data_IF_049169287471
#
_entry.id   IF_049169287471
#
_cell.length_a   1.000
_cell.length_b   1.000
_cell.length_c   1.000
_cell.angle_alpha   90.00
_cell.angle_beta   90.00
_cell.angle_gamma   90.00
#
_symmetry.space_group_name_H-M   'P 1'
#
loop_
_entity.id
_entity.type
_entity.pdbx_description
1 polymer ?
#
# COMPACT_ATOMS: atom_id res chain seq x y z
N UNK A 1 -4.18 -15.39 -33.12
CA UNK A 1 -3.94 -14.53 -32.21
C UNK A 1 -3.06 -14.07 -32.50
N UNK A 2 -2.97 -12.16 -32.75
CA UNK A 2 -1.80 -11.36 -32.56
C UNK A 2 -1.23 -11.41 -31.01
N UNK A 3 0.43 -11.63 -31.42
CA UNK A 3 1.00 -11.22 -30.21
C UNK A 3 1.03 -9.86 -29.72
N UNK A 4 1.33 -9.44 -28.67
CA UNK A 4 1.18 -7.85 -27.89
C UNK A 4 2.37 -7.38 -28.20
N UNK A 5 3.63 -8.44 -29.30
CA UNK A 5 5.06 -7.73 -29.48
C UNK A 5 4.67 -6.86 -30.90
N UNK A 6 3.00 -6.86 -30.86
CA UNK A 6 3.71 -5.49 -32.10
C UNK A 6 2.59 -3.92 -31.87
N UNK A 7 2.71 -3.94 -30.25
CA UNK A 7 2.50 -2.68 -30.25
C UNK A 7 4.13 -1.52 -29.84
N UNK A 8 5.05 -2.25 -29.50
CA UNK A 8 6.61 -1.80 -28.96
C UNK A 8 6.97 -1.95 -29.95
N UNK A 9 7.26 -1.02 -31.18
CA UNK A 9 7.78 -2.02 -32.30
C UNK A 9 9.44 -1.75 -31.79
N UNK A 10 10.29 -2.93 -32.56
CA UNK A 10 11.58 -3.16 -32.14
C UNK A 10 12.59 -1.95 -31.81
N UNK A 11 12.47 -1.05 -32.10
CA UNK A 11 13.10 0.11 -31.33
C UNK A 11 12.77 0.90 -29.95
N UNK A 12 11.50 -0.06 -29.09
CA UNK A 12 11.08 0.95 -27.63
C UNK A 12 10.25 2.14 -28.07
N UNK A 13 10.21 2.80 -28.91
CA UNK A 13 9.29 4.13 -29.30
C UNK A 13 7.60 3.39 -29.51
N UNK A 14 6.97 3.91 -28.58
CA UNK A 14 5.72 3.46 -28.25
C UNK A 14 5.03 4.58 -29.13
N UNK A 15 4.93 4.15 -30.88
CA UNK A 15 3.97 5.11 -31.58
C UNK A 15 2.36 4.88 -31.17
N UNK A 16 1.66 5.58 -30.68
CA UNK A 16 0.30 6.72 -30.47
C UNK A 16 0.03 6.13 -31.92
N UNK A 17 -1.05 4.64 -32.24
CA UNK A 17 -1.83 4.90 -33.30
C UNK A 17 -3.49 5.69 -33.10
N UNK A 18 -2.81 6.77 -33.60
CA UNK A 18 -4.01 7.51 -33.95
C UNK A 18 -5.60 7.01 -34.89
N UNK A 19 -5.87 6.16 -34.04
CA UNK A 19 -7.63 5.66 -34.19
C UNK A 19 -8.19 5.68 -33.17
N UNK A 20 -9.35 6.70 -33.37
CA UNK A 20 -10.42 7.16 -32.28
C UNK A 20 -10.91 5.89 -31.85
N UNK A 21 -10.50 5.07 -31.00
CA UNK A 21 -11.23 3.96 -30.16
C UNK A 21 -11.86 5.31 -29.21
N UNK A 22 -13.24 4.91 -29.54
CA UNK A 22 -14.09 5.71 -28.30
C UNK A 22 -14.37 5.02 -27.27
N UNK A 23 -13.19 4.39 -26.54
CA UNK A 23 -13.72 4.12 -25.36
C UNK A 23 -13.74 5.14 -24.22
N UNK A 24 -15.17 6.14 -24.25
CA UNK A 24 -15.31 6.68 -23.28
C UNK A 24 -15.68 5.59 -22.13
N UNK A 25 -14.96 5.28 -21.47
CA UNK A 25 -15.56 4.82 -20.47
C UNK A 25 -16.43 6.03 -18.95
N UNK A 26 -17.75 5.74 -18.93
CA UNK A 26 -18.44 6.75 -18.18
C UNK A 26 -17.45 6.67 -16.66
N UNK A 27 -17.38 8.39 -16.53
CA UNK A 27 -16.54 8.64 -15.66
C UNK A 27 -17.48 8.49 -14.92
N UNK A 28 -18.82 8.85 -14.84
CA UNK A 28 -20.04 8.98 -13.75
C UNK A 28 -20.81 7.38 -13.78
N UNK A 29 -20.77 7.02 -12.76
CA UNK A 29 -21.89 6.15 -12.45
C UNK A 29 -23.41 6.54 -12.06
N UNK A 30 -24.02 6.47 -13.42
CA UNK A 30 -25.34 7.47 -13.20
C UNK A 30 -25.87 5.79 -12.55
N UNK A 31 -26.02 5.57 -11.78
CA UNK A 31 -27.00 5.10 -11.03
C UNK A 31 -27.79 5.58 -10.28
N UNK A 32 -29.02 5.54 -10.79
CA UNK A 32 -30.25 5.37 -10.26
C UNK A 32 -30.19 5.41 -8.94
N UNK A 33 -29.27 5.66 -7.97
CA UNK A 33 -29.06 4.75 -6.56
C UNK A 33 -27.88 5.88 -6.05
N UNK A 34 -28.27 6.54 -5.38
CA UNK A 34 -27.13 7.05 -3.86
C UNK A 34 -26.26 7.20 -4.73
N UNK A 35 -25.77 9.05 -4.80
CA UNK A 35 -24.95 9.68 -4.97
C UNK A 35 -23.85 9.35 -3.93
N UNK A 36 -23.12 9.03 -3.60
CA UNK A 36 -22.37 9.14 -2.77
C UNK A 36 -21.54 10.93 -2.38
N UNK A 37 -22.10 11.44 -1.10
CA UNK A 37 -21.26 13.03 -1.48
C UNK A 37 -19.86 13.06 -0.92
N UNK A 38 -19.21 13.13 -1.35
CA UNK A 38 -17.31 13.50 -0.64
C UNK A 38 -18.25 14.39 0.15
N UNK A 39 -16.95 13.59 1.48
CA UNK A 39 -16.51 14.06 2.42
C UNK A 39 -16.08 15.14 2.08
N UNK A 40 -16.28 15.97 3.00
CA UNK A 40 -15.76 17.68 3.28
C UNK A 40 -14.14 17.73 3.37
N UNK A 41 -13.52 17.83 3.00
CA UNK A 41 -12.11 17.65 3.32
C UNK A 41 -11.62 18.84 3.33
N UNK A 42 -11.33 18.83 4.83
CA UNK A 42 -10.59 20.22 5.96
C UNK A 42 -9.39 20.49 5.20
N UNK A 43 -9.05 21.82 4.76
CA UNK A 43 -7.44 21.77 4.59
C UNK A 43 -6.71 20.91 5.62
N UNK A 44 -5.85 20.48 5.49
CA UNK A 44 -3.97 20.03 6.05
C UNK A 44 -3.67 21.18 6.76
N UNK A 45 -3.29 21.29 7.43
CA UNK A 45 -2.52 22.07 8.20
C UNK A 45 -1.35 22.82 7.92
N UNK A 46 -0.99 24.09 7.24
CA UNK A 46 0.06 24.27 6.54
C UNK A 46 0.72 25.44 7.26
N UNK A 47 0.54 25.50 8.92
CA UNK A 47 1.49 26.15 9.50
C UNK A 47 2.10 24.83 9.85
N UNK A 48 3.93 25.55 10.02
CA UNK A 48 5.04 24.84 10.85
C UNK A 48 4.56 24.69 12.12
N UNK A 49 5.12 23.45 12.14
CA UNK A 49 4.74 22.69 13.72
C UNK A 49 6.06 23.25 14.70
N UNK A 50 6.29 23.16 15.82
CA UNK A 50 7.32 24.19 16.53
C UNK A 50 8.11 22.62 17.31
N UNK A 51 8.97 22.98 17.20
CA UNK A 51 10.81 21.60 17.53
C UNK A 51 9.77 20.76 18.72
N UNK A 52 8.94 21.09 19.77
CA UNK A 52 8.20 20.49 20.72
C UNK A 52 7.37 19.61 19.68
N UNK A 53 6.67 19.69 19.55
CA UNK A 53 5.45 19.12 19.20
C UNK A 53 6.57 18.01 18.45
N UNK A 54 7.42 18.63 17.56
CA UNK A 54 8.25 17.46 16.34
C UNK A 54 8.86 16.65 18.01
N UNK A 55 9.25 17.09 18.89
CA UNK A 55 9.91 15.76 20.17
C UNK A 55 8.98 14.62 20.19
N UNK A 56 7.61 15.24 20.40
CA UNK A 56 6.69 14.60 20.80
C UNK A 56 6.04 13.87 20.42
N UNK A 57 6.43 13.34 18.43
CA UNK A 57 5.98 13.50 17.71
C UNK A 57 6.81 12.04 17.35
N UNK A 58 8.19 12.15 17.26
CA UNK A 58 9.00 11.57 17.49
C UNK A 58 8.93 10.20 18.44
N UNK A 59 8.93 10.51 19.73
CA UNK A 59 8.38 9.64 20.88
C UNK A 59 7.80 9.10 21.24
N UNK A 60 6.67 9.39 20.72
CA UNK A 60 5.42 8.34 20.09
C UNK A 60 5.75 7.49 19.05
N UNK A 61 6.35 8.06 17.73
CA UNK A 61 6.70 7.05 17.13
C UNK A 61 8.32 5.79 17.87
N UNK A 62 9.00 6.48 18.39
CA UNK A 62 10.09 5.42 18.97
C UNK A 62 9.03 4.59 19.68
N UNK A 63 8.47 5.11 20.71
CA UNK A 63 7.82 3.71 21.57
C UNK A 63 6.44 3.23 20.69
N UNK A 64 6.12 2.91 19.42
CA UNK A 64 5.40 2.54 18.72
C UNK A 64 6.62 1.27 17.70
N UNK A 65 7.62 1.87 17.18
CA UNK A 65 8.65 0.80 17.17
C UNK A 65 9.25 -0.09 17.78
N UNK A 66 9.97 0.42 18.94
CA UNK A 66 9.92 -0.02 20.37
C UNK A 66 9.08 -1.49 20.60
N UNK A 67 7.76 -1.51 20.45
CA UNK A 67 6.82 -2.25 20.50
C UNK A 67 6.29 -3.34 19.51
N UNK A 68 6.67 -3.15 17.89
CA UNK A 68 6.89 -3.55 16.75
C UNK A 68 8.31 -4.64 16.98
N UNK A 69 9.33 -3.91 17.56
CA UNK A 69 10.22 -4.91 17.86
C UNK A 69 9.90 -6.00 18.90
N UNK A 70 9.58 -5.98 19.66
CA UNK A 70 9.29 -6.82 20.97
C UNK A 70 8.32 -8.11 20.18
N UNK A 71 7.34 -7.43 19.25
CA UNK A 71 6.19 -8.56 18.69
C UNK A 71 7.22 -9.24 17.95
N UNK A 72 7.96 -8.93 16.84
CA UNK A 72 9.11 -9.80 16.18
C UNK A 72 9.98 -10.80 16.72
N UNK A 73 10.32 -10.18 18.21
CA UNK A 73 10.86 -11.05 19.08
C UNK A 73 10.44 -12.29 19.70
N UNK A 74 8.66 -12.07 19.99
CA UNK A 74 7.86 -12.76 20.60
C UNK A 74 7.76 -13.92 19.39
N UNK A 75 7.63 -13.69 18.15
CA UNK A 75 7.05 -13.84 17.04
C UNK A 75 8.62 -15.15 16.90
N UNK A 76 9.24 -15.06 16.70
CA UNK A 76 10.78 -15.51 16.65
C UNK A 76 11.32 -16.51 17.85
N UNK A 77 10.44 -16.61 19.03
CA UNK A 77 10.54 -17.34 20.11
C UNK A 77 9.45 -18.39 20.04
N UNK A 78 8.32 -18.36 19.69
CA UNK A 78 7.18 -18.95 19.20
C UNK A 78 7.78 -19.85 18.36
N UNK A 79 8.10 -19.92 17.18
CA UNK A 79 8.37 -20.32 16.01
C UNK A 79 9.90 -21.40 16.63
N UNK A 80 10.36 -20.39 17.01
CA UNK A 80 11.71 -21.89 18.43
C UNK A 80 11.60 -22.86 18.67
N UNK A 81 10.33 -22.45 19.71
CA UNK A 81 9.53 -23.45 20.42
C UNK A 81 8.59 -24.56 20.17
N UNK A 82 8.16 -24.09 18.73
CA UNK A 82 7.31 -25.38 18.30
C UNK A 82 8.15 -26.37 17.55
N UNK A 83 9.51 -25.56 17.13
CA UNK A 83 10.58 -26.47 16.45
C UNK A 83 11.00 -27.51 17.33
N UNK A 84 11.25 -27.57 18.67
CA UNK A 84 12.00 -28.33 19.80
C UNK A 84 10.89 -29.35 20.14
N UNK A 85 9.51 -29.67 19.79
CA UNK A 85 8.74 -30.73 20.63
C UNK A 85 9.30 -32.03 18.84
N UNK A 86 10.02 -31.69 18.13
CA UNK A 86 9.51 -33.25 17.08
C UNK A 86 11.14 -33.54 16.57
N UNK A 87 11.66 -33.35 18.43
CA UNK A 87 12.91 -34.16 18.15
C UNK A 87 13.18 -35.53 19.59
N UNK A 88 12.29 -36.10 19.66
CA UNK A 88 12.53 -36.71 21.32
C UNK A 88 11.47 -37.89 21.32
N UNK A 89 11.10 -38.84 20.21
CA UNK A 89 11.14 -39.81 20.03
C UNK A 89 10.72 -40.59 19.54
N UNK A 90 12.23 -41.01 18.96
CA UNK A 90 12.63 -41.93 18.65
C UNK A 90 14.08 -42.58 19.44
N UNK A 91 14.19 -43.92 20.61
CA UNK A 91 14.98 -44.68 20.48
C UNK A 91 14.39 -45.43 21.63
#
# INVERSE_FOLDING_TARGET
MKSQDELIGKKGVCRKRIKTTKFSAPIHTTSEGEKFVDAPTAPLSTIPRNKEVHEELDDLNNKFSKRLVKMKDKETFISKKGRREEESDSE
#
